data_IF_776725298289
#
_entry.id   IF_776725298289
#
_cell.length_a   1.000
_cell.length_b   1.000
_cell.length_c   1.000
_cell.angle_alpha   90.00
_cell.angle_beta   90.00
_cell.angle_gamma   90.00
#
_symmetry.space_group_name_H-M   'P 1'
#
loop_
_entity.id
_entity.type
_entity.pdbx_description
1 polymer ?
#
# COMPACT_ATOMS: atom_id res chain seq x y z
N UNK A 1 2.24 -19.82 -15.73
CA UNK A 1 1.90 -18.34 -14.89
C UNK A 1 1.22 -19.21 -13.69
N UNK A 2 1.57 -18.53 -12.95
CA UNK A 2 1.02 -19.24 -11.59
C UNK A 2 -0.58 -18.35 -10.98
N UNK A 3 -1.67 -19.16 -11.06
CA UNK A 3 -2.91 -18.29 -10.97
C UNK A 3 -2.71 -18.36 -9.46
N UNK A 4 -2.41 -18.76 -8.24
CA UNK A 4 -1.93 -18.88 -7.01
C UNK A 4 -2.00 -17.73 -6.38
N UNK A 5 -1.13 -16.69 -7.03
CA UNK A 5 -1.18 -15.21 -6.23
C UNK A 5 -1.54 -14.26 -6.85
N UNK A 6 -1.39 -12.97 -6.26
CA UNK A 6 -2.16 -11.92 -7.02
C UNK A 6 -1.12 -11.18 -6.15
N UNK A 7 -1.29 -9.93 -6.53
CA UNK A 7 -0.65 -8.73 -6.15
C UNK A 7 -1.29 -7.16 -5.23
N UNK A 8 -0.67 -6.80 -4.15
CA UNK A 8 -1.26 -5.24 -3.48
C UNK A 8 -0.39 -4.46 -3.86
N UNK A 9 -0.64 -3.14 -3.58
CA UNK A 9 0.16 -2.20 -2.87
C UNK A 9 0.22 -2.24 -1.60
N UNK A 10 1.36 -2.29 -0.89
CA UNK A 10 1.25 -1.77 0.58
C UNK A 10 1.99 -0.85 0.98
N UNK A 11 1.89 0.15 2.04
CA UNK A 11 2.18 1.13 2.34
C UNK A 11 2.66 0.55 3.73
N UNK A 12 3.47 1.39 4.76
CA UNK A 12 4.09 0.94 6.09
C UNK A 12 4.72 1.93 6.16
N UNK A 13 4.48 2.55 7.83
CA UNK A 13 5.24 3.97 8.24
C UNK A 13 6.24 2.75 9.11
N UNK A 14 7.42 3.48 8.76
CA UNK A 14 8.33 2.86 9.81
C UNK A 14 8.91 3.47 10.97
N UNK A 15 9.54 2.80 11.85
CA UNK A 15 10.03 3.52 12.55
C UNK A 15 11.57 4.65 12.71
N UNK A 16 11.65 4.35 11.58
CA UNK A 16 12.87 5.35 11.00
C UNK A 16 12.70 6.74 10.74
N UNK A 17 10.85 7.13 10.42
CA UNK A 17 10.20 8.16 9.99
C UNK A 17 10.45 8.47 8.97
N UNK A 18 9.95 6.67 8.29
CA UNK A 18 9.64 7.12 6.56
C UNK A 18 8.30 6.30 6.00
N UNK A 19 7.44 6.77 5.44
CA UNK A 19 6.94 5.75 4.66
C UNK A 19 7.09 5.06 3.41
N UNK A 20 7.25 3.74 3.54
CA UNK A 20 6.94 2.64 2.17
C UNK A 20 5.98 2.67 1.62
N UNK A 21 6.34 2.44 0.33
CA UNK A 21 4.97 2.19 -0.71
C UNK A 21 5.66 0.96 -1.61
N UNK A 22 4.99 0.26 -1.31
CA UNK A 22 5.80 -1.70 -2.31
C UNK A 22 4.87 -2.66 -2.50
N UNK A 23 4.95 -3.14 -3.30
CA UNK A 23 4.17 -4.24 -4.09
C UNK A 23 4.40 -5.59 -3.35
N UNK A 24 3.56 -5.77 -2.42
CA UNK A 24 3.81 -7.55 -1.84
C UNK A 24 2.78 -8.78 -2.67
N UNK A 25 3.17 -9.64 -3.36
CA UNK A 25 2.81 -11.08 -3.47
C UNK A 25 2.38 -11.57 -2.35
N UNK A 26 0.82 -11.96 -2.60
CA UNK A 26 0.04 -12.74 -1.58
C UNK A 26 -0.63 -13.57 -2.09
N UNK A 27 -1.66 -14.54 -1.42
CA UNK A 27 -2.33 -15.80 -1.81
C UNK A 27 -3.69 -15.41 -2.58
N UNK A 28 -4.00 -15.86 -3.67
CA UNK A 28 -5.51 -15.59 -4.18
C UNK A 28 -6.52 -15.71 -3.10
N UNK A 29 -7.24 -15.09 -2.86
CA UNK A 29 -8.42 -15.74 -1.74
C UNK A 29 -8.93 -16.70 -2.21
N UNK A 30 -9.81 -17.44 -1.22
CA UNK A 30 -10.84 -18.62 -1.46
C UNK A 30 -11.98 -17.90 -1.32
N UNK A 31 -12.83 -17.57 -2.09
CA UNK A 31 -14.13 -17.20 -1.86
C UNK A 31 -15.16 -18.53 -1.28
N UNK A 32 -15.92 -17.92 0.04
CA UNK A 32 -16.54 -18.68 0.55
C UNK A 32 -18.16 -18.45 0.28
N UNK A 33 -18.77 -19.58 0.51
CA UNK A 33 -20.24 -19.39 -0.08
C UNK A 33 -20.95 -18.45 -0.61
N UNK A 34 -21.31 -17.50 -0.01
CA UNK A 34 -21.74 -16.16 -0.44
C UNK A 34 -20.72 -15.17 -0.53
N UNK A 35 -18.89 -15.41 -1.20
CA UNK A 35 -18.76 -14.84 -1.56
C UNK A 35 -18.30 -15.15 -2.83
N UNK A 36 -17.84 -14.00 -3.76
CA UNK A 36 -17.62 -14.20 -5.29
C UNK A 36 -15.77 -13.37 -5.48
N UNK A 37 -15.27 -14.68 -6.40
CA UNK A 37 -13.38 -13.89 -6.16
C UNK A 37 -13.45 -13.39 -7.63
N UNK A 38 -13.02 -11.92 -7.55
CA UNK A 38 -12.88 -11.08 -9.00
C UNK A 38 -11.70 -11.10 -9.20
N UNK A 39 -11.11 -11.02 -10.11
CA UNK A 39 -10.12 -10.23 -10.91
C UNK A 39 -9.72 -8.79 -11.25
N UNK A 40 -9.64 -7.89 -10.63
CA UNK A 40 -9.39 -6.77 -10.74
C UNK A 40 -8.51 -6.23 -11.70
N UNK A 41 -9.58 -5.00 -12.69
CA UNK A 41 -9.37 -4.89 -13.82
C UNK A 41 -8.17 -3.23 -14.27
N UNK A 42 -9.75 -2.42 -13.25
CA UNK A 42 -8.95 -1.16 -13.15
C UNK A 42 -9.43 -0.52 -11.41
N UNK A 43 -8.85 -0.24 -10.48
CA UNK A 43 -9.19 0.96 -9.93
C UNK A 43 -8.87 2.06 -9.71
N UNK A 44 -9.86 2.96 -9.38
CA UNK A 44 -9.56 4.42 -8.95
C UNK A 44 -8.46 4.72 -7.93
N UNK A 45 -7.84 5.91 -8.13
CA UNK A 45 -7.56 6.44 -7.21
C UNK A 45 -7.64 8.40 -6.22
N UNK A 46 -8.29 7.79 -5.24
CA UNK A 46 -9.11 8.45 -4.66
C UNK A 46 -8.41 9.19 -3.50
N UNK A 47 -8.87 10.52 -2.91
CA UNK A 47 -8.02 11.33 -2.29
C UNK A 47 -7.99 10.52 -0.98
N UNK A 48 -8.84 10.21 -0.14
CA UNK A 48 -8.94 9.18 0.94
C UNK A 48 -7.72 7.76 0.57
N UNK A 49 -7.14 7.05 -0.44
CA UNK A 49 -6.39 6.35 -0.43
C UNK A 49 -5.33 7.14 -0.48
N UNK A 50 -4.71 8.28 -0.59
CA UNK A 50 -3.49 9.12 -0.63
C UNK A 50 -3.57 9.32 0.70
N UNK A 51 -4.33 9.47 2.09
CA UNK A 51 -4.13 9.38 2.69
C UNK A 51 -3.63 8.38 3.64
N UNK A 52 -3.75 6.88 3.55
CA UNK A 52 -3.41 6.05 3.33
C UNK A 52 -2.16 5.76 3.01
N UNK A 53 -1.81 5.82 1.91
CA UNK A 53 -0.51 5.44 0.82
C UNK A 53 0.75 6.31 1.41
N UNK A 54 0.64 7.87 1.05
CA UNK A 54 1.46 8.92 1.59
C UNK A 54 1.27 9.05 2.72
N UNK A 55 -0.09 9.59 3.94
CA UNK A 55 -0.48 9.96 5.12
C UNK A 55 -0.28 11.16 4.98
N UNK A 56 -0.71 12.07 5.68
CA UNK A 56 -0.71 13.72 4.94
C UNK A 56 0.99 14.51 5.85
N UNK A 57 1.60 13.32 6.03
CA UNK A 57 2.75 13.87 7.04
C UNK A 57 4.04 13.72 5.84
N UNK A 58 3.66 12.85 4.97
CA UNK A 58 4.63 12.61 4.23
C UNK A 58 5.62 13.63 3.15
N UNK A 59 6.82 13.91 3.02
CA UNK A 59 7.30 14.90 2.39
C UNK A 59 7.80 14.67 1.00
N UNK A 60 7.06 15.18 0.14
CA UNK A 60 7.44 14.64 -1.34
C UNK A 60 8.99 14.93 -1.59
N UNK A 61 9.06 16.07 -1.02
CA UNK A 61 10.56 16.19 -1.86
C UNK A 61 11.90 15.02 -1.24
N UNK A 62 11.47 14.68 -0.43
CA UNK A 62 12.69 13.14 -0.03
C UNK A 62 12.11 12.62 -0.97
N UNK A 63 11.49 11.96 -1.70
CA UNK A 63 11.00 10.67 -2.15
C UNK A 63 12.23 10.13 -2.98
N UNK A 64 12.18 8.75 -2.64
CA UNK A 64 13.06 7.94 -2.88
C UNK A 64 12.76 6.31 -3.33
N UNK A 65 12.86 6.39 -4.93
CA UNK A 65 12.61 4.88 -5.35
C UNK A 65 13.69 3.98 -5.80
N UNK A 66 13.25 2.78 -5.26
CA UNK A 66 14.77 1.72 -5.64
C UNK A 66 13.77 0.38 -6.15
N UNK A 67 14.78 -0.93 -6.45
CA UNK A 67 14.27 -1.94 -7.11
C UNK A 67 13.79 -1.65 -8.63
N UNK A 68 13.00 -2.27 -9.24
CA UNK A 68 12.73 -2.68 -9.85
C UNK A 68 11.21 -3.49 -10.33
N UNK A 69 10.56 -2.98 -11.17
CA UNK A 69 9.21 -4.24 -10.83
C UNK A 69 8.04 -4.05 -10.17
N UNK A 70 8.28 -5.24 -9.76
CA UNK A 70 7.53 -6.00 -8.52
C UNK A 70 8.32 -5.49 -7.15
N UNK A 71 9.42 -5.71 -7.68
CA UNK A 71 10.20 -5.50 -5.82
C UNK A 71 10.66 -4.12 -6.04
N UNK A 72 9.67 -2.81 -6.80
CA UNK A 72 10.32 -1.25 -6.62
C UNK A 72 9.40 -1.03 -4.89
N UNK A 73 10.31 -0.12 -4.89
CA UNK A 73 10.44 0.01 -2.79
C UNK A 73 10.42 2.35 -3.42
N UNK A 74 8.94 2.46 -3.23
CA UNK A 74 9.33 4.15 -2.90
C UNK A 74 9.00 4.40 -1.64
N UNK A 75 9.92 5.15 -1.18
CA UNK A 75 9.78 6.11 0.56
C UNK A 75 10.12 7.43 0.53
N UNK A 76 9.79 7.71 1.44
CA UNK A 76 9.59 9.14 1.71
C UNK A 76 9.37 9.31 3.36
N UNK A 77 10.35 10.97 3.73
CA UNK A 77 10.16 10.93 5.01
C UNK A 77 8.93 11.77 5.40
N UNK A 78 8.27 11.14 6.78
CA UNK A 78 7.82 11.64 7.68
C UNK A 78 7.86 13.17 8.38
N UNK A 79 7.10 13.91 8.15
CA UNK A 79 7.34 15.59 9.52
C UNK A 79 7.64 14.56 10.39
N UNK A 80 8.48 14.82 11.28
CA UNK A 80 9.17 14.21 12.95
C UNK A 80 7.85 14.85 13.81
N UNK A 81 7.61 16.25 13.63
CA UNK A 81 6.76 16.41 14.54
C UNK A 81 5.42 15.79 14.43
N UNK A 82 4.85 14.93 13.22
CA UNK A 82 3.50 14.22 13.19
C UNK A 82 4.00 12.75 13.65
N UNK A 83 4.60 12.02 14.19
CA UNK A 83 5.58 10.77 13.89
C UNK A 83 4.58 10.78 15.56
N UNK A 84 4.22 11.18 16.55
CA UNK A 84 3.74 11.38 18.03
C UNK A 84 2.06 10.26 17.50
N UNK A 85 2.02 11.30 16.56
CA UNK A 85 0.02 11.02 15.96
C UNK A 85 -0.02 9.98 15.22
N UNK A 86 1.31 9.54 14.63
CA UNK A 86 1.13 8.39 13.80
C UNK A 86 1.43 6.96 14.28
N UNK A 87 1.53 6.96 15.59
CA UNK A 87 2.43 6.10 16.01
C UNK A 87 1.19 4.10 16.19
N UNK A 88 0.16 4.44 15.88
CA UNK A 88 -0.69 2.88 15.68
C UNK A 88 -0.67 2.72 14.63
N UNK A 89 0.01 3.60 13.36
CA UNK A 89 0.35 2.87 11.94
C UNK A 89 1.86 2.15 12.16
N UNK A 90 2.81 2.47 13.00
CA UNK A 90 4.12 2.17 13.31
C UNK A 90 4.46 0.27 13.16
N UNK A 91 5.22 -0.16 11.81
CA UNK A 91 5.54 -1.03 11.63
C UNK A 91 4.45 -1.89 10.94
N UNK A 92 3.56 -1.28 10.32
CA UNK A 92 2.34 -1.98 10.16
C UNK A 92 2.45 -1.60 8.77
N UNK A 93 2.47 -3.11 7.36
CA UNK A 93 1.97 -2.99 6.42
C UNK A 93 0.55 -2.93 5.93
N UNK A 94 0.36 -2.00 5.34
CA UNK A 94 -1.33 -1.95 5.40
C UNK A 94 -2.12 -2.29 3.51
N UNK A 95 -2.26 -2.68 3.61
CA UNK A 95 -3.70 -2.71 1.85
C UNK A 95 -3.55 -1.12 1.63
N UNK A 96 -3.70 -0.47 0.54
CA UNK A 96 -4.38 0.21 -0.07
C UNK A 96 -5.57 0.56 -1.12
N UNK A 97 -6.43 1.62 -1.08
CA UNK A 97 -7.75 1.15 -2.13
C UNK A 97 -8.96 0.35 -1.51
N UNK A 98 -9.59 1.12 -1.75
CA UNK A 98 -11.00 0.48 -1.33
C UNK A 98 -12.05 0.98 -2.53
N UNK A 99 -11.81 0.38 -3.68
CA UNK A 99 -12.61 0.51 -4.84
C UNK A 99 -11.58 -0.19 -5.99
N UNK A 100 -12.46 -1.07 -6.45
CA UNK A 100 -11.97 -1.82 -8.09
C UNK A 100 -13.30 -2.35 -8.92
N UNK A 101 -13.01 -2.83 -10.06
CA UNK A 101 -13.80 -3.28 -10.96
C UNK A 101 -12.90 -4.52 -11.72
N UNK A 102 -13.69 -5.21 -11.94
CA UNK A 102 -12.98 -6.65 -12.77
C UNK A 102 -14.18 -7.60 -13.14
N UNK A 103 -13.61 -9.00 -13.34
CA UNK A 103 -14.32 -9.95 -13.49
C UNK A 103 -14.12 -10.95 -12.68
#
# INVERSE_FOLDING_TARGET
MSDKNSKQIRSKLTSDGNIEISIATVEKPIPLDDEVLIKVEAAPINPSDLGLLLSFAADLSTINISGSGDETVTSMKINPSLMNAMKPRLDQSMPVGNEGAGI
#
